data_IF_482891213589
#
_entry.id   IF_482891213589
#
_cell.length_a   1.000
_cell.length_b   1.000
_cell.length_c   1.000
_cell.angle_alpha   90.00
_cell.angle_beta   90.00
_cell.angle_gamma   90.00
#
_symmetry.space_group_name_H-M   'P 1'
#
loop_
_entity.id
_entity.type
_entity.pdbx_description
1 polymer ?
#
# COMPACT_ATOMS: atom_id res chain seq x y z
N UNK A 1 -13.82 -10.74 16.88
CA UNK A 1 -13.46 -9.16 16.69
C UNK A 1 -12.49 -10.05 15.66
N UNK A 2 -12.80 -9.63 14.02
CA UNK A 2 -11.77 -9.49 12.81
C UNK A 2 -10.76 -9.32 13.15
N UNK A 3 -9.34 -10.09 13.48
CA UNK A 3 -8.53 -9.58 13.86
C UNK A 3 -8.19 -8.39 12.69
N UNK A 4 -7.42 -6.93 13.22
CA UNK A 4 -7.76 -5.79 12.28
C UNK A 4 -5.86 -6.06 11.56
N UNK A 5 -5.95 -6.28 10.20
CA UNK A 5 -5.32 -6.58 9.48
C UNK A 5 -3.75 -5.82 9.29
N UNK A 6 -2.85 -6.40 10.14
CA UNK A 6 -1.28 -5.68 9.89
C UNK A 6 -1.17 -4.97 8.67
N UNK A 7 -1.05 -3.60 8.29
CA UNK A 7 -1.23 -2.76 7.15
C UNK A 7 -0.13 -2.98 6.10
N UNK A 8 1.30 -2.82 7.51
CA UNK A 8 2.63 -3.27 7.03
C UNK A 8 2.69 -4.85 6.35
N UNK A 9 2.42 -5.88 7.48
CA UNK A 9 2.46 -6.82 6.26
C UNK A 9 1.60 -7.01 5.17
N UNK A 10 0.13 -6.75 4.68
CA UNK A 10 -0.33 -6.78 3.93
C UNK A 10 0.31 -5.84 2.53
N UNK A 11 0.71 -4.87 3.28
CA UNK A 11 1.82 -4.40 2.32
C UNK A 11 3.18 -5.16 1.48
N UNK A 12 3.23 -5.73 2.57
CA UNK A 12 4.66 -6.38 1.78
C UNK A 12 3.98 -8.26 1.66
N UNK A 13 3.11 -8.24 1.68
CA UNK A 13 2.63 -9.20 0.87
C UNK A 13 1.47 -9.47 -0.57
N UNK A 14 1.25 -8.17 -0.23
CA UNK A 14 -0.14 -8.14 -1.66
C UNK A 14 0.10 -7.11 -2.42
N UNK A 15 -0.71 -7.40 -3.69
CA UNK A 15 -0.12 -6.60 -4.89
C UNK A 15 -1.14 -5.27 -5.03
N UNK A 16 -1.88 -5.76 -4.80
CA UNK A 16 -3.21 -4.56 -5.20
C UNK A 16 -3.88 -4.54 -3.16
N UNK A 17 -4.11 -3.27 -2.98
CA UNK A 17 -4.51 -3.00 -1.62
C UNK A 17 -5.63 -1.60 -1.27
N UNK A 18 -6.86 -1.74 -0.45
CA UNK A 18 -7.17 -0.20 -0.60
C UNK A 18 -7.20 -0.36 0.54
N UNK A 19 -6.65 1.34 1.09
CA UNK A 19 -6.68 1.45 2.55
C UNK A 19 -7.67 2.69 2.95
N UNK A 20 -8.49 2.67 3.99
CA UNK A 20 -9.25 3.65 4.55
C UNK A 20 -7.42 4.35 5.39
N UNK A 21 -7.77 5.94 4.92
CA UNK A 21 -6.37 6.69 5.61
C UNK A 21 -7.19 7.96 6.31
N UNK A 22 -7.08 8.12 7.69
CA UNK A 22 -7.96 9.06 8.00
C UNK A 22 -9.77 8.70 7.33
N UNK A 23 -9.93 10.14 7.12
CA UNK A 23 -10.97 10.08 6.27
C UNK A 23 -11.05 9.60 4.89
N UNK A 24 -9.93 9.69 3.99
CA UNK A 24 -9.85 9.29 3.13
C UNK A 24 -9.31 7.63 2.33
N UNK A 25 -9.88 7.50 1.29
CA UNK A 25 -9.67 5.95 0.72
C UNK A 25 -8.42 6.21 -0.10
N UNK A 26 -7.51 5.31 -0.31
CA UNK A 26 -6.23 5.17 -0.69
C UNK A 26 -6.21 3.82 -1.29
N UNK A 27 -6.04 3.58 -2.92
CA UNK A 27 -5.64 2.35 -3.69
C UNK A 27 -4.15 2.60 -3.54
N UNK A 28 -3.91 1.71 -3.68
CA UNK A 28 -2.11 0.73 -3.23
C UNK A 28 -2.21 -0.07 -4.32
N UNK A 29 -1.53 0.00 -5.65
CA UNK A 29 -1.06 -0.85 -6.15
C UNK A 29 0.67 -1.07 -6.49
N UNK A 30 0.88 -2.16 -6.33
CA UNK A 30 2.59 -2.86 -6.49
C UNK A 30 2.49 -3.22 -8.25
N UNK A 31 3.29 -2.41 -8.78
CA UNK A 31 3.81 -3.02 -10.16
C UNK A 31 5.21 -2.92 -10.57
N UNK A 32 5.69 -4.09 -11.08
CA UNK A 32 6.62 -3.92 -11.40
C UNK A 32 7.14 -2.84 -13.04
N UNK A 33 8.39 -2.86 -12.50
CA UNK A 33 9.54 -1.35 -13.59
C UNK A 33 9.78 -2.10 -14.74
N UNK A 34 9.45 -1.89 -16.08
CA UNK A 34 9.90 -2.52 -16.90
C UNK A 34 11.49 -2.35 -17.18
N UNK A 35 11.86 -3.41 -16.99
CA UNK A 35 13.18 -3.60 -17.81
C UNK A 35 14.42 -3.87 -16.06
N UNK A 36 13.37 -3.70 -15.17
CA UNK A 36 13.87 -3.91 -13.86
C UNK A 36 13.48 -5.17 -12.88
N UNK A 37 14.44 -5.46 -12.27
CA UNK A 37 14.05 -6.42 -10.79
C UNK A 37 13.26 -6.00 -9.87
N UNK A 38 12.71 -4.72 -9.76
CA UNK A 38 11.71 -4.60 -8.59
C UNK A 38 10.69 -4.08 -9.23
N UNK A 39 9.65 -3.75 -8.43
CA UNK A 39 8.59 -2.87 -8.70
C UNK A 39 8.37 -1.78 -7.86
N UNK A 40 7.88 -0.45 -8.11
CA UNK A 40 6.96 0.44 -6.89
C UNK A 40 5.72 0.56 -6.76
N UNK A 41 5.69 1.48 -5.78
CA UNK A 41 3.70 1.49 -5.84
C UNK A 41 3.12 2.37 -6.08
N UNK A 42 1.82 2.41 -6.58
CA UNK A 42 1.13 2.94 -6.95
C UNK A 42 0.17 3.36 -6.24
N UNK A 43 -0.16 4.98 -5.84
CA UNK A 43 -1.22 5.46 -5.21
C UNK A 43 -2.28 6.13 -5.97
N UNK A 44 -3.71 5.39 -5.61
CA UNK A 44 -4.71 6.47 -6.62
C UNK A 44 -4.76 6.55 -8.66
N UNK A 45 -3.60 5.28 -8.73
CA UNK A 45 -2.70 5.49 -10.15
C UNK A 45 -1.70 6.11 -10.35
N UNK A 46 -1.46 7.01 -9.57
CA UNK A 46 -0.12 7.40 -9.47
C UNK A 46 1.07 7.07 -9.35
N UNK A 47 2.42 6.65 -9.48
CA UNK A 47 3.27 6.23 -9.51
C UNK A 47 4.46 6.88 -8.35
N UNK A 48 4.22 6.50 -7.15
CA UNK A 48 5.46 7.04 -6.30
C UNK A 48 6.69 6.64 -6.65
N UNK A 49 7.05 6.26 -7.06
CA UNK A 49 8.26 5.71 -7.43
C UNK A 49 9.07 5.20 -6.27
N UNK A 50 8.29 5.04 -4.83
CA UNK A 50 8.21 3.97 -3.14
C UNK A 50 8.21 2.70 -3.62
N UNK A 51 9.70 1.61 -3.11
CA UNK A 51 9.40 0.83 -2.87
C UNK A 51 8.48 0.64 -1.29
N UNK A 52 8.01 -0.55 -1.23
CA UNK A 52 7.59 -1.10 -0.06
C UNK A 52 7.72 -0.28 1.50
N UNK A 53 8.96 -0.35 1.56
CA UNK A 53 9.39 0.34 2.79
C UNK A 53 9.73 1.69 3.19
N UNK A 54 9.53 2.30 2.14
CA UNK A 54 9.59 4.31 1.78
C UNK A 54 8.18 4.13 2.05
N UNK A 55 6.98 3.77 1.00
CA UNK A 55 5.68 3.92 1.26
C UNK A 55 5.29 3.86 2.60
N UNK A 56 5.61 2.91 3.61
CA UNK A 56 4.91 2.49 4.57
C UNK A 56 5.17 3.49 6.04
N UNK A 57 6.30 4.05 5.77
CA UNK A 57 7.17 4.94 5.99
C UNK A 57 6.40 6.52 6.08
N UNK A 58 6.27 6.57 4.43
CA UNK A 58 5.54 8.14 3.78
C UNK A 58 4.17 7.79 4.14
N UNK A 59 3.23 7.00 4.78
CA UNK A 59 2.27 6.48 4.79
C UNK A 59 1.46 6.72 6.29
N UNK A 60 2.48 6.61 7.38
CA UNK A 60 2.42 6.43 8.76
C UNK A 60 3.21 7.86 9.18
N UNK A 61 3.39 8.69 8.73
CA UNK A 61 3.81 9.86 8.47
C UNK A 61 2.51 10.95 8.14
N UNK A 62 2.17 10.94 7.08
CA UNK A 62 0.89 11.48 6.73
C UNK A 62 -0.40 11.20 7.27
N UNK A 63 -0.73 10.12 7.77
CA UNK A 63 -2.15 9.07 8.42
C UNK A 63 -1.74 8.81 9.58
N UNK A 64 -2.81 9.15 10.50
CA UNK A 64 -2.48 8.88 12.28
C UNK A 64 -3.80 7.48 11.98
N UNK A 65 -4.78 7.16 11.28
CA UNK A 65 -5.01 5.93 11.37
C UNK A 65 -5.15 5.69 10.06
N UNK A 66 -4.80 4.33 10.30
CA UNK A 66 -4.69 3.34 8.75
C UNK A 66 -5.21 2.05 8.86
N UNK A 67 -5.94 1.59 7.96
CA UNK A 67 -7.24 0.72 8.09
C UNK A 67 -7.03 -0.37 5.97
N UNK A 68 -7.17 -1.50 6.62
CA UNK A 68 -7.04 -2.17 5.20
C UNK A 68 -8.19 -2.47 5.41
N UNK A 69 -9.21 -2.17 3.90
CA UNK A 69 -10.24 -1.98 3.29
C UNK A 69 -10.87 -3.91 2.46
N UNK A 70 -9.41 -3.97 1.76
CA UNK A 70 -9.52 -4.76 0.68
C UNK A 70 -7.94 -5.21 0.22
N UNK A 71 -7.64 -6.83 -0.30
CA UNK A 71 -6.55 -6.78 -0.43
C UNK A 71 -6.44 -8.14 -1.11
N UNK A 72 -5.46 -8.03 -2.33
CA UNK A 72 -5.15 -8.92 -3.12
C UNK A 72 -4.10 -8.99 -3.81
N UNK A 73 -3.59 -10.68 -3.57
CA UNK A 73 -2.22 -11.34 -4.04
C UNK A 73 -2.46 -11.96 -5.55
N UNK A 74 -1.45 -11.99 -6.20
CA UNK A 74 -0.98 -12.64 -7.49
C UNK A 74 -1.15 -14.22 -7.23
#
# INVERSE_FOLDING_TARGET
MSKRDNVNLVLMTHCKVNLQCDDEKIQCRYLQVPGESYGTWHLNGEDTGLQVRSLIKTIREKYKIVKVLWKRQY
#
